data_IF_473902623263
#
_entry.id   IF_473902623263
#
_cell.length_a   1.000
_cell.length_b   1.000
_cell.length_c   1.000
_cell.angle_alpha   90.00
_cell.angle_beta   90.00
_cell.angle_gamma   90.00
#
_symmetry.space_group_name_H-M   'P 1'
#
loop_
_entity.id
_entity.type
_entity.pdbx_description
1 polymer ?
#
# COMPACT_ATOMS: atom_id res chain seq x y z
N UNK A 1 -7.86 -6.28 16.34
CA UNK A 1 -8.41 -4.63 15.63
C UNK A 1 -6.41 -4.22 16.13
N UNK A 2 -5.92 -4.18 17.01
CA UNK A 2 -4.72 -2.94 17.43
C UNK A 2 -3.42 -3.81 16.70
N UNK A 3 -3.28 -4.88 16.22
CA UNK A 3 -2.43 -5.21 15.66
C UNK A 3 -2.11 -5.23 14.55
N UNK A 4 -3.43 -5.46 13.77
CA UNK A 4 -3.67 -4.84 11.72
C UNK A 4 -3.78 -3.74 11.59
N UNK A 5 -4.10 -2.59 12.94
CA UNK A 5 -4.27 -0.90 12.37
C UNK A 5 -2.54 -0.70 12.78
N UNK A 6 -1.70 -1.50 13.88
CA UNK A 6 -0.69 -1.02 13.81
C UNK A 6 0.44 -1.69 12.42
N UNK A 7 0.22 -2.72 11.81
CA UNK A 7 0.34 -2.87 10.68
C UNK A 7 0.53 -1.83 9.41
N UNK A 8 -1.20 -1.56 9.20
CA UNK A 8 -1.37 -0.86 8.14
C UNK A 8 -0.61 0.97 8.67
N UNK A 9 -0.41 0.85 9.86
CA UNK A 9 0.39 2.54 10.10
C UNK A 9 2.10 2.32 9.93
N UNK A 10 2.10 1.01 10.28
CA UNK A 10 3.86 0.32 9.34
C UNK A 10 4.09 0.56 8.28
N UNK A 11 2.88 0.03 7.21
CA UNK A 11 3.20 0.26 6.13
C UNK A 11 3.35 1.39 5.49
N UNK A 12 2.47 2.91 5.96
CA UNK A 12 2.07 3.64 5.15
C UNK A 12 3.18 4.82 5.65
N UNK A 13 4.10 4.45 7.22
CA UNK A 13 4.90 5.25 7.47
C UNK A 13 6.71 4.34 6.68
N UNK A 14 6.45 3.19 6.28
CA UNK A 14 7.65 2.67 5.56
C UNK A 14 7.63 2.83 3.81
N UNK A 15 6.21 3.01 3.84
CA UNK A 15 5.84 3.62 1.86
C UNK A 15 6.40 5.33 1.89
N UNK A 16 5.65 6.10 2.94
CA UNK A 16 5.93 7.28 2.48
C UNK A 16 7.08 8.15 3.62
N UNK A 17 8.11 7.75 4.13
CA UNK A 17 8.89 7.84 4.86
C UNK A 17 10.37 6.70 4.67
N UNK A 18 9.98 6.47 4.24
CA UNK A 18 11.27 5.38 4.05
C UNK A 18 11.40 4.89 2.54
N UNK A 19 10.46 4.68 1.87
CA UNK A 19 10.89 4.64 0.17
C UNK A 19 11.25 6.30 -0.31
N UNK A 20 10.68 7.10 0.15
CA UNK A 20 11.39 8.54 -0.39
C UNK A 20 12.11 9.08 -0.17
N UNK A 21 13.17 8.12 0.89
CA UNK A 21 14.57 8.11 1.44
C UNK A 21 15.50 8.04 0.06
N UNK A 22 15.23 6.72 -0.38
CA UNK A 22 16.19 6.15 -1.77
C UNK A 22 15.54 7.02 -2.48
N UNK A 23 14.65 7.22 -2.63
CA UNK A 23 14.34 8.70 -3.99
C UNK A 23 14.48 10.17 -3.94
N UNK A 24 15.32 10.32 -2.40
CA UNK A 24 15.36 11.73 -2.53
C UNK A 24 16.49 11.99 -2.62
N UNK A 25 17.90 11.35 -2.63
CA UNK A 25 18.73 11.17 -3.38
C UNK A 25 19.13 11.82 -4.87
N UNK A 26 17.96 10.93 -5.78
CA UNK A 26 17.38 11.95 -7.20
C UNK A 26 16.72 13.33 -7.19
N UNK A 27 15.91 13.37 -5.86
CA UNK A 27 15.45 14.92 -5.62
C UNK A 27 13.99 15.03 -6.26
N UNK A 28 13.39 13.56 -6.10
CA UNK A 28 12.19 13.54 -6.47
C UNK A 28 11.04 13.03 -4.99
N UNK A 29 11.69 12.91 -3.98
CA UNK A 29 11.04 12.45 -3.01
C UNK A 29 9.77 13.36 -2.46
N UNK A 30 9.09 14.20 -3.25
CA UNK A 30 8.17 14.92 -2.96
C UNK A 30 7.28 14.45 -3.89
N UNK A 31 7.73 14.37 -5.20
CA UNK A 31 6.76 13.97 -6.36
C UNK A 31 6.21 12.69 -5.92
N UNK A 32 6.81 11.79 -5.35
CA UNK A 32 6.35 10.11 -5.11
C UNK A 32 5.34 9.92 -3.98
N UNK A 33 6.36 10.83 -2.95
CA UNK A 33 5.07 10.77 -1.52
C UNK A 33 4.36 11.71 -2.01
N UNK A 34 3.82 12.50 -3.12
CA UNK A 34 2.66 13.72 -3.30
C UNK A 34 1.66 12.29 -4.04
N UNK A 35 2.05 11.67 -5.11
CA UNK A 35 1.34 10.21 -5.83
C UNK A 35 1.32 9.70 -5.05
N UNK A 36 1.59 8.57 -4.44
CA UNK A 36 1.17 7.81 -3.31
C UNK A 36 0.15 8.23 -2.55
N UNK A 37 -0.09 9.44 -1.95
CA UNK A 37 -0.85 10.11 -1.19
C UNK A 37 -2.02 10.44 -1.77
N UNK A 38 -2.31 10.94 -3.18
CA UNK A 38 -3.11 11.11 -4.06
C UNK A 38 -4.17 9.58 -4.32
N UNK A 39 -2.98 8.91 -4.87
CA UNK A 39 -3.40 7.27 -5.50
C UNK A 39 -4.00 6.54 -3.87
N UNK A 40 -4.05 7.25 -2.62
CA UNK A 40 -4.43 6.32 -1.00
C UNK A 40 -5.95 7.12 -0.89
N UNK A 41 -5.86 8.49 -1.24
CA UNK A 41 -7.42 9.14 -1.57
C UNK A 41 -8.28 8.74 -2.42
N UNK A 42 -8.18 8.86 -3.55
CA UNK A 42 -8.74 7.87 -5.02
C UNK A 42 -9.41 6.56 -4.48
N UNK A 43 -8.11 5.66 -4.33
CA UNK A 43 -8.42 4.31 -3.28
C UNK A 43 -9.47 3.91 -2.23
N UNK A 44 -8.89 5.26 -1.18
CA UNK A 44 -10.58 4.90 -0.25
C UNK A 44 -11.46 5.36 -0.45
N UNK A 45 -11.77 6.39 -1.21
CA UNK A 45 -13.01 6.52 -1.84
C UNK A 45 -13.75 5.65 -2.96
N UNK A 46 -13.09 4.93 -3.22
CA UNK A 46 -13.63 4.15 -3.97
C UNK A 46 -13.91 2.62 -3.11
N UNK A 47 -12.91 2.56 -2.21
CA UNK A 47 -12.68 1.17 -1.51
C UNK A 47 -14.42 1.35 -0.33
N UNK A 48 -14.38 2.60 -0.05
CA UNK A 48 -15.69 2.90 1.03
C UNK A 48 -17.24 2.76 -0.17
N UNK A 49 -16.50 3.06 -1.27
CA UNK A 49 -18.29 2.38 -2.27
C UNK A 49 -18.31 1.22 -2.09
N UNK A 50 -17.39 0.91 -2.84
CA UNK A 50 -17.30 -0.47 -3.18
C UNK A 50 -17.39 -1.41 -1.57
N UNK A 51 -17.01 -1.25 -0.66
CA UNK A 51 -17.03 -2.01 1.01
C UNK A 51 -19.03 -1.84 0.60
N UNK A 52 -19.21 -0.16 0.80
CA UNK A 52 -20.62 -0.66 1.19
C UNK A 52 -21.55 -1.30 0.17
N UNK A 53 -21.28 -0.99 -1.03
CA UNK A 53 -22.51 -1.62 -1.88
C UNK A 53 -22.11 -3.66 -1.93
N UNK A 54 -20.92 -4.04 -1.52
CA UNK A 54 -20.38 -5.44 -1.30
C UNK A 54 -21.36 -6.05 -0.01
N UNK A 55 -21.07 -4.89 1.30
CA UNK A 55 -21.91 -5.41 2.96
C UNK A 55 -23.25 -5.13 2.35
N UNK A 56 -24.15 -4.33 1.49
CA UNK A 56 -25.57 -4.45 1.83
C UNK A 56 -25.89 -5.91 1.05
N UNK A 57 -25.21 -6.49 -0.12
CA UNK A 57 -25.24 -7.62 -0.88
C UNK A 57 -25.35 -8.76 -0.31
N UNK A 58 -23.95 -8.82 0.04
CA UNK A 58 -23.10 -9.79 0.56
C UNK A 58 -22.64 -10.32 2.05
N UNK A 59 -23.30 -9.08 2.63
CA UNK A 59 -22.88 -8.58 4.15
C UNK A 59 -21.04 -8.62 4.44
N UNK A 60 -20.92 -8.57 5.79
CA UNK A 60 -19.37 -8.33 6.12
C UNK A 60 -18.61 -9.36 5.34
N UNK A 61 -19.11 -10.86 5.41
CA UNK A 61 -17.77 -11.90 4.90
C UNK A 61 -17.31 -11.59 3.64
N UNK A 62 -18.07 -11.13 2.63
CA UNK A 62 -17.78 -10.63 1.38
C UNK A 62 -17.07 -9.68 1.63
N UNK A 63 -17.25 -8.58 2.33
CA UNK A 63 -15.79 -7.65 2.59
C UNK A 63 -14.76 -8.35 3.11
N UNK A 64 -14.95 -9.54 3.98
CA UNK A 64 -13.12 -9.93 4.59
C UNK A 64 -13.10 -10.93 3.74
N UNK A 65 -13.89 -11.01 3.02
CA UNK A 65 -13.21 -11.98 1.46
C UNK A 65 -11.97 -11.12 0.39
N UNK A 66 -12.64 -9.70 0.30
CA UNK A 66 -12.11 -8.96 -0.68
C UNK A 66 -10.96 -8.62 0.37
N UNK A 67 -10.90 -8.30 1.33
CA UNK A 67 -9.93 -7.70 2.09
C UNK A 67 -8.72 -8.72 2.04
N UNK A 68 -8.91 -9.98 2.40
CA UNK A 68 -7.83 -11.07 2.45
C UNK A 68 -7.15 -11.19 0.81
N UNK A 69 -8.11 -11.06 -0.35
CA UNK A 69 -7.50 -11.34 -1.72
C UNK A 69 -6.83 -9.88 -2.27
N UNK A 70 -6.75 -8.41 -1.77
CA UNK A 70 -6.06 -7.24 -1.51
C UNK A 70 -4.98 -8.01 -0.92
N UNK A 71 -4.40 -8.07 -0.23
CA UNK A 71 -4.00 -8.16 1.13
C UNK A 71 -2.65 -9.69 0.62
N UNK A 72 -3.32 -10.28 -0.25
CA UNK A 72 -2.42 -11.38 -0.76
C UNK A 72 -1.85 -11.26 -2.19
N UNK A 73 -2.96 -10.27 -3.12
CA UNK A 73 -2.25 -9.74 -4.41
C UNK A 73 -1.11 -8.55 -4.00
N UNK A 74 -1.29 -7.60 -3.11
CA UNK A 74 -0.28 -7.07 -1.91
C UNK A 74 1.05 -7.54 -1.51
N UNK A 75 1.07 -8.45 -0.59
CA UNK A 75 1.87 -9.34 -0.47
C UNK A 75 3.11 -9.67 -1.63
N UNK A 76 2.22 -10.80 -3.00
CA UNK A 76 2.93 -11.21 -4.28
C UNK A 76 3.49 -9.64 -4.81
N UNK A 77 2.86 -8.71 -5.28
CA UNK A 77 3.42 -7.67 -5.46
C UNK A 77 5.12 -6.94 -4.70
N UNK A 78 4.45 -7.57 -3.22
CA UNK A 78 5.99 -7.08 -2.51
C UNK A 78 7.08 -8.02 -3.05
N UNK A 79 6.59 -9.21 -2.63
CA UNK A 79 7.27 -10.36 -2.94
C UNK A 79 8.33 -10.22 -3.90
N UNK A 80 7.38 -10.00 -5.59
CA UNK A 80 8.15 -10.33 -6.28
C UNK A 80 9.05 -8.58 -6.49
N UNK A 81 8.72 -7.77 -6.09
CA UNK A 81 9.29 -6.02 -5.88
C UNK A 81 11.07 -6.53 -5.05
N UNK A 82 10.47 -7.30 -4.47
CA UNK A 82 11.74 -7.73 -3.13
C UNK A 82 13.46 -7.82 -3.89
N UNK A 83 13.44 -8.37 -4.99
CA UNK A 83 14.25 -8.97 -6.20
C UNK A 83 15.35 -7.60 -6.64
N UNK A 84 13.83 -6.81 -7.28
CA UNK A 84 14.45 -5.77 -8.37
C UNK A 84 14.95 -4.61 -7.09
N UNK A 85 14.01 -4.21 -5.44
CA UNK A 85 14.94 -3.48 -4.64
C UNK A 85 16.03 -3.98 -4.64
N UNK A 86 16.58 -5.05 -4.35
CA UNK A 86 17.67 -5.27 -3.66
C UNK A 86 18.95 -5.11 -5.01
N UNK A 87 18.61 -5.66 -5.70
CA UNK A 87 19.62 -5.20 -6.94
C UNK A 87 19.61 -3.70 -7.28
N UNK A 88 18.44 -2.73 -7.09
CA UNK A 88 18.70 -1.17 -6.77
C UNK A 88 19.29 -1.04 -5.74
N UNK A 89 19.51 -1.29 -4.46
CA UNK A 89 20.23 -0.74 -3.66
C UNK A 89 21.65 -1.31 -3.38
N UNK A 90 21.89 -2.10 -4.07
CA UNK A 90 23.48 -2.36 -4.32
C UNK A 90 24.20 -1.79 -5.44
N UNK A 91 23.50 -1.49 -6.13
CA UNK A 91 23.84 -0.18 -7.00
C UNK A 91 23.71 1.21 -6.64
N UNK A 92 23.54 1.11 -5.48
CA UNK A 92 23.54 3.22 -5.18
C UNK A 92 24.31 3.05 -3.77
N UNK A 93 24.76 2.20 -3.46
CA UNK A 93 26.14 1.75 -3.03
C UNK A 93 27.29 1.75 -3.54
#
# INVERSE_FOLDING_TARGET
>A
MMLATGCMYGINLMLISHLPKYFARLGMAATISGLLNAFTYVGSSLSAYCFGRVAEKSGWNGVIGIWLVFSAAGAVALFGSMGKWRKFSEKID
#
